data_IF_009917805165
#
_entry.id   IF_009917805165
#
_cell.length_a   1.000
_cell.length_b   1.000
_cell.length_c   1.000
_cell.angle_alpha   90.00
_cell.angle_beta   90.00
_cell.angle_gamma   90.00
#
_symmetry.space_group_name_H-M   'P 1'
#
loop_
_entity.id
_entity.type
_entity.pdbx_description
1 polymer ?
#
# COMPACT_ATOMS: atom_id res chain seq x y z
N UNK A 1 13.51 80.68 19.37
CA UNK A 1 14.03 79.60 19.41
C UNK A 1 12.34 78.72 19.19
N UNK A 2 12.93 78.48 17.78
CA UNK A 2 11.16 77.23 17.45
C UNK A 2 11.85 75.80 17.49
N UNK A 3 10.67 75.02 18.12
CA UNK A 3 11.26 74.27 17.79
C UNK A 3 10.00 73.56 16.77
N UNK A 4 10.71 72.35 15.91
CA UNK A 4 9.75 72.10 15.21
C UNK A 4 9.68 70.67 15.14
N UNK A 5 8.87 69.95 15.90
CA UNK A 5 8.68 68.58 16.01
C UNK A 5 8.07 67.92 14.78
N UNK A 6 9.02 66.99 14.44
CA UNK A 6 8.62 65.95 13.12
C UNK A 6 7.72 64.61 13.77
N UNK A 7 6.52 64.45 13.26
CA UNK A 7 5.88 63.27 13.21
C UNK A 7 6.48 61.99 12.70
N UNK A 8 7.18 61.37 12.77
CA UNK A 8 7.37 59.84 12.09
C UNK A 8 5.89 59.24 12.49
N UNK A 9 5.20 59.16 11.13
CA UNK A 9 4.39 58.45 11.17
C UNK A 9 4.41 56.73 10.59
N UNK A 10 5.31 55.81 11.41
CA UNK A 10 5.48 54.35 10.76
C UNK A 10 4.48 53.75 10.41
N UNK A 11 3.99 54.02 9.16
CA UNK A 11 2.73 52.99 8.63
C UNK A 11 3.35 51.27 8.34
N UNK A 12 3.09 50.73 9.36
CA UNK A 12 3.70 49.79 9.28
C UNK A 12 2.60 49.08 8.67
N UNK A 13 3.06 48.75 6.95
CA UNK A 13 2.53 47.39 6.35
C UNK A 13 2.54 46.22 6.68
N UNK A 14 1.94 45.49 7.24
CA UNK A 14 2.21 44.18 7.42
C UNK A 14 1.23 43.42 6.30
N UNK A 15 2.36 42.45 5.43
CA UNK A 15 1.48 41.92 4.43
C UNK A 15 0.37 40.81 5.15
N UNK A 16 -1.27 40.85 5.01
CA UNK A 16 -1.33 39.82 5.33
C UNK A 16 -1.40 38.29 4.13
N UNK A 17 -0.38 37.74 4.55
CA UNK A 17 -0.12 36.58 4.42
C UNK A 17 -0.89 35.99 4.61
N UNK A 18 -1.96 35.83 2.91
CA UNK A 18 -2.80 34.86 2.85
C UNK A 18 -2.64 33.62 3.16
N UNK A 19 -2.79 32.75 3.96
CA UNK A 19 -2.86 31.58 4.18
C UNK A 19 -3.42 30.68 2.91
N UNK A 20 -2.34 30.15 2.28
CA UNK A 20 -3.20 29.08 1.24
C UNK A 20 -4.00 28.05 1.71
N UNK A 21 -5.14 27.81 1.15
CA UNK A 21 -6.21 27.07 1.88
C UNK A 21 -5.25 25.23 1.62
N UNK A 22 -5.52 24.02 2.54
CA UNK A 22 -4.30 22.95 2.38
C UNK A 22 -4.82 22.42 1.07
N UNK A 23 -4.44 21.79 0.24
CA UNK A 23 -4.37 20.93 -1.13
C UNK A 23 -5.09 19.86 -0.71
N UNK A 24 -5.89 19.26 -1.52
CA UNK A 24 -6.42 18.05 -1.32
C UNK A 24 -5.39 17.04 -1.19
N UNK A 25 -4.30 17.15 -1.62
CA UNK A 25 -3.57 15.95 -1.27
C UNK A 25 -2.87 15.94 -0.03
N UNK A 26 -3.29 16.83 0.98
CA UNK A 26 -2.59 17.24 2.38
C UNK A 26 -3.80 16.94 3.05
N UNK A 27 -4.92 17.05 2.47
CA UNK A 27 -5.65 16.40 2.90
C UNK A 27 -5.98 14.65 3.20
N UNK A 28 -5.62 14.31 2.13
CA UNK A 28 -5.39 12.82 1.38
C UNK A 28 -4.13 12.45 2.57
N UNK A 29 -2.73 12.35 2.27
CA UNK A 29 -1.83 12.30 3.76
C UNK A 29 -2.62 12.05 4.79
N UNK A 30 -3.09 13.15 5.43
CA UNK A 30 -3.81 13.34 6.95
C UNK A 30 -4.67 11.90 7.13
N UNK A 31 -5.63 12.27 6.06
CA UNK A 31 -6.88 10.94 6.14
C UNK A 31 -5.89 9.18 5.86
N UNK A 32 -4.81 9.25 5.37
CA UNK A 32 -4.24 7.91 5.50
C UNK A 32 -3.06 8.07 6.84
N UNK A 33 -2.37 9.06 7.14
CA UNK A 33 -1.80 9.24 8.46
C UNK A 33 -2.74 8.43 9.78
N UNK A 34 -4.04 8.83 9.71
CA UNK A 34 -5.18 9.10 10.70
C UNK A 34 -5.75 7.49 10.20
N UNK A 35 -5.90 7.04 9.36
CA UNK A 35 -6.35 5.34 9.52
C UNK A 35 -4.96 4.54 9.73
N UNK A 36 -4.22 4.90 9.56
CA UNK A 36 -2.84 3.92 10.04
C UNK A 36 -3.22 4.02 11.51
N UNK A 37 -3.05 4.84 12.19
CA UNK A 37 -3.28 4.93 14.03
C UNK A 37 -4.50 4.74 14.12
N UNK A 38 -6.07 4.99 13.48
CA UNK A 38 -6.90 3.59 14.21
C UNK A 38 -6.58 2.19 13.60
N UNK A 39 -5.67 2.05 12.56
CA UNK A 39 -6.23 0.64 12.44
C UNK A 39 -5.29 0.23 13.47
N UNK A 40 -3.92 0.47 13.81
CA UNK A 40 -3.05 0.26 15.10
C UNK A 40 -3.86 0.27 16.68
N UNK A 41 -4.68 1.06 16.75
CA UNK A 41 -5.58 1.11 17.90
C UNK A 41 -6.90 0.07 17.92
N UNK A 42 -7.06 -0.55 16.67
CA UNK A 42 -7.97 -1.53 16.82
C UNK A 42 -9.68 -0.93 15.88
N UNK A 43 -9.62 0.14 15.49
CA UNK A 43 -10.74 0.87 15.41
C UNK A 43 -10.72 0.67 13.20
N UNK A 44 -10.86 -0.56 13.07
CA UNK A 44 -11.16 -1.11 11.77
C UNK A 44 -11.77 -0.46 11.29
N UNK A 45 -13.69 0.17 11.32
CA UNK A 45 -14.54 0.40 10.76
C UNK A 45 -13.88 1.75 10.17
N UNK A 46 -13.33 2.15 11.21
CA UNK A 46 -13.26 4.29 11.57
C UNK A 46 -11.60 3.92 10.21
N UNK A 47 -10.85 3.22 10.46
CA UNK A 47 -9.89 2.96 9.53
C UNK A 47 -10.06 2.84 8.09
N UNK A 48 -11.25 2.27 7.78
CA UNK A 48 -11.71 2.01 6.67
C UNK A 48 -12.05 3.45 6.00
N UNK A 49 -12.85 3.70 6.79
CA UNK A 49 -13.68 5.08 6.49
C UNK A 49 -12.53 6.27 5.78
N UNK A 50 -11.52 6.30 6.61
CA UNK A 50 -10.48 7.37 7.06
C UNK A 50 -9.30 7.13 5.27
N UNK A 51 -9.09 5.35 5.34
CA UNK A 51 -9.02 5.24 4.20
C UNK A 51 -9.74 5.46 2.64
N UNK A 52 -11.09 5.26 3.11
CA UNK A 52 -12.22 5.57 1.53
C UNK A 52 -12.12 6.67 1.16
N UNK A 53 -12.03 8.05 2.59
CA UNK A 53 -11.84 9.62 1.86
C UNK A 53 -10.41 9.94 1.52
N UNK A 54 -9.54 9.38 2.28
CA UNK A 54 -8.24 9.69 1.45
C UNK A 54 -8.05 9.06 -0.52
N UNK A 55 -8.39 8.09 -0.14
CA UNK A 55 -8.72 7.86 -1.62
C UNK A 55 -9.89 8.32 -3.05
N UNK A 56 -10.74 9.24 -1.87
CA UNK A 56 -12.24 9.93 -2.67
C UNK A 56 -11.29 11.07 -2.99
N UNK A 57 -10.30 11.79 -2.22
CA UNK A 57 -9.97 12.59 -2.22
C UNK A 57 -8.64 12.96 -3.41
N UNK A 58 -8.37 11.83 -3.58
CA UNK A 58 -7.46 11.69 -4.44
C UNK A 58 -7.44 11.38 -6.20
N UNK A 59 -8.64 10.66 -6.04
CA UNK A 59 -9.52 9.64 -7.40
C UNK A 59 -10.37 11.16 -7.91
N UNK A 60 -10.63 12.04 -7.44
CA UNK A 60 -11.25 12.97 -8.41
C UNK A 60 -10.94 13.37 -9.26
N UNK A 61 -10.53 12.48 -10.48
CA UNK A 61 -10.12 12.49 -12.08
C UNK A 61 -10.12 10.85 -12.72
N UNK A 62 -11.42 10.42 -13.19
CA UNK A 62 -11.10 10.28 -15.20
C UNK A 62 -10.38 8.54 -15.10
N UNK A 63 -10.12 8.01 -14.80
CA UNK A 63 -9.66 6.36 -14.59
C UNK A 63 -10.09 4.94 -14.31
N UNK A 64 -11.10 5.10 -14.46
CA UNK A 64 -11.97 3.62 -14.24
C UNK A 64 -11.71 2.95 -15.50
N UNK A 65 -11.77 3.41 -16.56
CA UNK A 65 -12.55 2.73 -18.08
C UNK A 65 -11.22 2.16 -18.60
N UNK A 66 -9.70 2.72 -18.33
CA UNK A 66 -8.50 2.26 -19.06
C UNK A 66 -7.96 1.45 -18.28
N UNK A 67 -8.48 0.50 -17.30
CA UNK A 67 -7.10 0.06 -16.60
C UNK A 67 -7.48 -1.65 -16.58
N UNK A 68 -8.42 -1.91 -17.47
CA UNK A 68 -9.15 -3.68 -17.72
C UNK A 68 -8.01 -4.04 -19.03
N UNK A 69 -7.55 -3.21 -19.91
CA UNK A 69 -6.87 -3.65 -20.76
C UNK A 69 -5.44 -3.50 -21.67
N UNK A 70 -4.41 -3.12 -20.58
CA UNK A 70 -3.44 -3.25 -20.61
C UNK A 70 -2.25 -4.13 -19.36
N UNK A 71 -2.09 -5.67 -19.90
CA UNK A 71 -0.63 -5.73 -18.80
C UNK A 71 0.34 -5.59 -19.47
N UNK A 72 1.57 -4.85 -19.73
CA UNK A 72 2.94 -4.38 -20.20
C UNK A 72 3.92 -4.73 -19.82
N UNK A 73 5.24 -5.13 -20.33
CA UNK A 73 6.65 -5.41 -19.75
C UNK A 73 7.38 -4.92 -19.27
N UNK A 74 8.46 -5.10 -18.37
CA UNK A 74 9.15 -4.26 -17.50
C UNK A 74 10.34 -3.19 -17.75
N UNK A 75 9.92 -2.32 -17.18
CA UNK A 75 11.40 -1.50 -17.22
C UNK A 75 11.93 -1.38 -15.95
N UNK A 76 13.35 -0.84 -14.75
CA UNK A 76 13.19 -0.60 -13.81
C UNK A 76 14.39 0.20 -13.95
N UNK A 77 13.69 1.47 -12.61
CA UNK A 77 14.14 2.74 -11.69
C UNK A 77 14.59 2.59 -10.51
N UNK A 78 15.13 2.87 -9.90
CA UNK A 78 15.50 3.03 -8.56
C UNK A 78 14.23 3.69 -7.46
N UNK A 79 14.07 3.39 -6.58
CA UNK A 79 12.92 3.44 -5.76
C UNK A 79 12.83 4.42 -4.47
N UNK A 80 11.17 5.31 -4.48
CA UNK A 80 10.86 5.75 -3.19
C UNK A 80 10.73 4.77 -2.34
N UNK A 81 11.12 4.38 -1.04
CA UNK A 81 11.28 3.13 0.12
C UNK A 81 9.86 3.75 1.12
N UNK A 82 8.72 3.36 0.79
CA UNK A 82 7.69 3.52 1.83
C UNK A 82 8.33 2.66 3.10
N UNK A 83 7.90 3.16 4.57
CA UNK A 83 8.36 2.54 5.47
C UNK A 83 7.24 1.66 5.72
N UNK A 84 7.58 0.02 5.55
CA UNK A 84 6.39 -0.72 6.35
C UNK A 84 6.78 -1.05 7.68
N UNK A 85 5.69 -0.74 8.97
CA UNK A 85 6.35 -1.23 10.19
C UNK A 85 6.11 -2.87 10.14
N UNK A 86 6.94 -3.33 11.50
CA UNK A 86 6.84 -4.96 12.13
C UNK A 86 5.77 -5.44 11.51
N UNK A 87 5.32 -6.49 11.14
CA UNK A 87 4.49 -7.26 11.15
C UNK A 87 4.05 -8.61 12.42
N UNK A 88 3.18 -7.67 13.25
CA UNK A 88 2.83 -8.59 14.30
C UNK A 88 2.09 -10.02 14.05
N UNK A 89 2.84 -11.09 14.30
CA UNK A 89 2.61 -12.20 14.32
C UNK A 89 0.94 -12.29 14.54
N UNK A 90 0.06 -12.29 13.78
CA UNK A 90 -0.93 -12.67 14.16
C UNK A 90 -1.24 -14.16 13.84
N UNK A 91 -1.45 -15.05 15.29
CA UNK A 91 -2.14 -15.98 15.07
C UNK A 91 -3.39 -16.33 14.37
N UNK A 92 -3.83 -16.43 13.02
CA UNK A 92 -4.67 -16.79 12.61
C UNK A 92 -5.41 -18.56 12.98
N UNK A 93 -6.64 -18.16 13.69
CA UNK A 93 -7.44 -19.78 13.71
C UNK A 93 -7.06 -20.88 12.76
N UNK A 94 -6.90 -20.78 11.52
CA UNK A 94 -7.15 -21.53 10.13
C UNK A 94 -6.24 -21.65 9.22
N UNK A 95 -5.37 -20.62 9.07
CA UNK A 95 -4.13 -20.40 7.75
C UNK A 95 -2.58 -20.27 8.25
N UNK A 96 -1.93 -21.56 8.32
CA UNK A 96 -1.07 -21.54 8.60
C UNK A 96 -0.08 -20.23 7.74
N UNK A 97 -0.81 -19.28 6.34
CA UNK A 97 0.23 -18.68 6.10
C UNK A 97 0.42 -17.21 6.29
N UNK A 98 1.85 -17.13 6.38
CA UNK A 98 2.12 -15.69 6.73
C UNK A 98 1.07 -14.34 6.10
N UNK A 99 0.53 -13.44 6.55
CA UNK A 99 -0.22 -12.30 6.17
C UNK A 99 1.08 -10.77 6.34
N UNK A 100 0.44 -10.05 5.39
CA UNK A 100 1.30 -8.62 5.75
C UNK A 100 0.24 -7.84 5.63
N UNK A 101 -0.09 -7.51 7.32
CA UNK A 101 -1.35 -6.75 7.52
C UNK A 101 -1.44 -5.16 8.28
N UNK A 102 0.43 -4.89 7.86
CA UNK A 102 0.91 -3.32 8.24
C UNK A 102 0.44 -1.98 7.22
N UNK A 103 -0.88 -1.28 7.28
CA UNK A 103 -0.90 -0.17 6.72
C UNK A 103 0.47 0.90 6.64
N UNK A 104 0.51 1.25 5.46
CA UNK A 104 1.44 2.11 4.81
C UNK A 104 1.42 3.48 5.23
N UNK A 105 2.39 3.77 6.64
CA UNK A 105 2.26 5.55 6.98
C UNK A 105 2.97 6.71 5.89
N UNK A 106 2.17 7.65 5.86
CA UNK A 106 3.65 8.27 5.06
C UNK A 106 4.03 9.36 5.70
N UNK A 107 5.67 9.14 5.74
CA UNK A 107 6.37 10.07 6.72
C UNK A 107 7.42 10.98 5.63
N UNK A 108 6.97 11.66 5.70
CA UNK A 108 7.98 12.67 4.82
C UNK A 108 7.49 13.37 3.97
N UNK A 109 8.28 14.18 2.62
CA UNK A 109 7.47 14.40 1.61
C UNK A 109 7.44 13.55 0.33
N UNK A 110 6.32 13.44 -0.30
CA UNK A 110 6.35 12.35 -1.50
C UNK A 110 6.57 13.20 -2.57
N UNK A 111 7.09 12.54 -3.26
CA UNK A 111 7.62 13.10 -5.16
C UNK A 111 6.57 14.01 -5.39
N UNK A 112 6.58 15.22 -5.63
CA UNK A 112 5.41 16.20 -6.55
C UNK A 112 4.85 15.52 -7.48
N UNK A 113 6.05 14.87 -8.69
CA UNK A 113 5.46 14.63 -9.72
C UNK A 113 4.68 13.22 -10.19
N UNK A 114 4.95 12.76 -8.97
CA UNK A 114 3.94 11.12 -8.75
C UNK A 114 2.83 11.28 -7.46
N UNK A 115 2.40 12.35 -6.74
CA UNK A 115 2.11 12.81 -5.35
C UNK A 115 0.97 12.05 -5.37
N UNK A 116 0.24 12.39 -6.08
CA UNK A 116 -1.55 11.59 -6.60
C UNK A 116 -1.64 10.41 -6.30
N UNK A 117 -0.67 10.02 -7.53
CA UNK A 117 -0.79 8.52 -7.77
C UNK A 117 0.14 7.77 -6.65
N UNK A 118 0.72 8.03 -5.78
CA UNK A 118 1.23 7.77 -4.77
C UNK A 118 0.61 7.42 -3.83
N UNK A 119 -0.42 8.65 -3.42
CA UNK A 119 -1.35 8.72 -2.29
C UNK A 119 -2.27 7.80 -3.06
N UNK A 120 -3.17 7.60 -4.47
CA UNK A 120 -4.18 6.70 -4.32
C UNK A 120 -3.78 5.45 -4.32
N UNK A 121 -2.42 4.69 -4.63
CA UNK A 121 -1.73 3.68 -4.36
C UNK A 121 -1.65 3.04 -2.62
N UNK A 122 -1.22 4.37 -1.79
CA UNK A 122 -1.55 3.71 -0.66
C UNK A 122 -2.73 3.99 -0.14
N UNK A 123 -3.81 4.59 -0.71
CA UNK A 123 -4.94 4.36 0.16
C UNK A 123 -5.54 3.33 -0.20
N UNK A 124 -5.35 2.47 -1.64
CA UNK A 124 -5.68 1.33 -2.03
C UNK A 124 -5.39 0.09 -1.04
N UNK A 125 -4.19 -0.09 -1.09
CA UNK A 125 -3.24 -0.69 -0.29
C UNK A 125 -3.64 -0.64 0.86
N UNK A 126 -3.94 0.33 1.61
CA UNK A 126 -4.30 0.36 3.41
C UNK A 126 -6.32 -0.17 2.91
N UNK A 127 -6.86 -0.08 2.17
CA UNK A 127 -8.46 -0.41 2.15
C UNK A 127 -8.03 -1.73 2.18
N UNK A 128 -7.06 -2.57 1.12
CA UNK A 128 -7.04 -3.78 1.02
C UNK A 128 -6.41 -4.59 2.00
N UNK A 129 -5.93 -4.45 2.71
CA UNK A 129 -5.74 -4.39 4.45
C UNK A 129 -6.48 -4.43 5.34
N UNK A 130 -7.20 -4.14 5.75
CA UNK A 130 -8.71 -3.38 6.22
C UNK A 130 -9.34 -4.29 5.97
N UNK A 131 -10.19 -4.63 4.75
CA UNK A 131 -10.98 -5.90 4.37
C UNK A 131 -10.31 -6.81 3.93
N UNK A 132 -9.39 -7.37 4.28
CA UNK A 132 -8.45 -8.64 4.28
C UNK A 132 -8.49 -8.77 5.72
N UNK A 133 -7.89 -8.17 6.19
CA UNK A 133 -8.32 -8.63 7.92
C UNK A 133 -9.67 -8.57 8.28
N UNK A 134 -10.59 -7.54 8.21
CA UNK A 134 -12.14 -7.71 8.11
C UNK A 134 -12.79 -9.10 7.60
N UNK A 135 -12.14 -9.39 6.48
CA UNK A 135 -12.45 -11.17 5.81
C UNK A 135 -12.60 -12.43 6.73
N UNK A 136 -11.09 -11.92 6.99
CA UNK A 136 -10.13 -12.88 8.21
C UNK A 136 -11.57 -13.35 9.71
N UNK A 137 -11.53 -12.16 10.07
CA UNK A 137 -11.98 -11.69 11.33
C UNK A 137 -13.76 -12.38 11.50
N UNK A 138 -14.08 -12.02 10.21
CA UNK A 138 -15.65 -12.19 9.81
C UNK A 138 -15.75 -14.08 9.31
N UNK A 139 -15.17 -14.61 10.18
CA UNK A 139 -15.09 -15.74 9.70
C UNK A 139 -14.61 -16.57 8.05
N UNK A 140 -13.76 -15.54 7.57
CA UNK A 140 -13.32 -15.64 6.05
C UNK A 140 -14.60 -15.35 5.01
N UNK A 141 -14.93 -14.26 5.36
CA UNK A 141 -16.03 -14.01 4.74
C UNK A 141 -15.81 -13.33 3.41
N UNK A 142 -15.99 -14.06 2.13
CA UNK A 142 -15.86 -14.00 0.78
C UNK A 142 -15.76 -12.89 0.54
N UNK A 143 -17.01 -11.92 0.62
CA UNK A 143 -17.36 -10.28 0.22
C UNK A 143 -16.08 -9.57 0.26
N UNK A 144 -15.94 -9.64 1.44
CA UNK A 144 -15.00 -8.83 2.38
C UNK A 144 -13.43 -9.20 1.64
N UNK A 145 -13.31 -10.64 1.59
CA UNK A 145 -12.16 -11.23 0.60
C UNK A 145 -11.64 -10.60 -0.58
N UNK A 146 -12.66 -10.60 -1.41
CA UNK A 146 -12.60 -10.25 -2.87
C UNK A 146 -12.74 -8.78 -2.89
N UNK A 147 -13.45 -8.14 -2.45
CA UNK A 147 -12.95 -6.47 -2.29
C UNK A 147 -11.40 -6.12 -1.89
N UNK A 148 -10.95 -7.09 -0.84
CA UNK A 148 -9.53 -7.04 -0.75
C UNK A 148 -9.17 -6.71 -2.16
N UNK A 149 -8.97 -8.22 -2.58
CA UNK A 149 -8.81 -9.12 -3.89
C UNK A 149 -8.11 -7.85 -4.83
N UNK A 150 -9.91 -6.75 -5.24
CA UNK A 150 -9.86 -6.09 -5.97
C UNK A 150 -8.92 -4.95 -6.07
N UNK A 151 -8.73 -4.29 -4.32
CA UNK A 151 -7.46 -3.36 -4.06
C UNK A 151 -6.85 -3.09 -4.59
N UNK A 152 -6.30 -4.99 -3.91
CA UNK A 152 -4.74 -4.95 -3.91
C UNK A 152 -4.41 -5.04 -5.93
N UNK A 153 -5.02 -5.52 -6.47
CA UNK A 153 -5.05 -5.89 -8.15
C UNK A 153 -5.05 -3.93 -7.99
N UNK A 154 -5.61 -3.10 -8.12
CA UNK A 154 -5.82 -1.83 -8.67
C UNK A 154 -4.29 -1.15 -7.99
N UNK A 155 -4.03 -1.32 -6.64
CA UNK A 155 -2.69 -0.98 -5.89
C UNK A 155 -1.75 -1.48 -7.01
N UNK A 156 -1.38 -2.63 -7.36
CA UNK A 156 -0.57 -3.32 -8.49
C UNK A 156 -0.45 -2.42 -9.83
N UNK A 157 -1.67 -2.84 -10.35
CA UNK A 157 -1.69 -1.69 -11.50
C UNK A 157 -1.13 -0.10 -11.86
N UNK A 158 -1.35 0.42 -10.60
CA UNK A 158 -0.94 1.70 -10.56
C UNK A 158 0.15 1.96 -10.33
N UNK A 159 0.53 0.39 -9.58
CA UNK A 159 2.41 0.26 -9.37
C UNK A 159 3.24 0.17 -10.82
N UNK A 160 2.63 -0.45 -11.85
CA UNK A 160 3.14 -1.14 -13.30
C UNK A 160 2.88 -0.19 -13.98
N UNK A 161 1.57 0.90 -14.22
CA UNK A 161 1.45 1.82 -15.31
C UNK A 161 2.12 2.95 -14.83
N UNK A 162 2.48 3.31 -13.51
CA UNK A 162 2.57 4.91 -13.94
C UNK A 162 4.20 4.95 -12.84
N UNK A 163 4.95 3.89 -13.40
CA UNK A 163 5.86 3.77 -12.92
C UNK A 163 6.52 4.30 -11.48
N UNK A 164 5.34 4.12 -10.53
CA UNK A 164 5.66 4.38 -9.14
C UNK A 164 6.74 3.44 -8.76
N UNK A 165 8.14 4.32 -8.18
CA UNK A 165 9.07 3.39 -7.91
C UNK A 165 8.83 3.31 -6.37
N UNK A 166 7.84 2.09 -6.44
CA UNK A 166 7.77 1.37 -5.11
C UNK A 166 8.88 0.41 -4.99
N UNK A 167 9.38 -0.08 -3.89
CA UNK A 167 10.22 -1.40 -3.92
C UNK A 167 9.64 -2.45 -4.43
N UNK A 168 10.33 -3.37 -4.70
CA UNK A 168 10.04 -5.14 -4.90
C UNK A 168 9.29 -5.05 -3.90
N UNK A 169 9.66 -4.40 -2.51
CA UNK A 169 8.93 -5.57 -1.28
C UNK A 169 7.41 -5.23 -1.07
N UNK A 170 7.12 -3.89 -2.20
CA UNK A 170 5.45 -3.68 -1.71
C UNK A 170 4.88 -4.74 -2.82
N UNK A 171 5.66 -4.91 -4.15
CA UNK A 171 5.18 -5.95 -4.84
C UNK A 171 4.92 -7.95 -4.67
N UNK A 172 5.85 -7.98 -3.67
CA UNK A 172 6.21 -9.08 -3.16
C UNK A 172 5.00 -9.27 -1.86
N UNK A 173 4.58 -8.32 -1.25
CA UNK A 173 3.57 -7.87 0.15
C UNK A 173 2.13 -7.65 -0.98
N UNK A 174 1.67 -7.25 -1.86
CA UNK A 174 1.25 -7.43 -2.73
C UNK A 174 0.67 -8.63 -3.12
N UNK A 175 1.51 -9.53 -3.58
CA UNK A 175 1.43 -10.87 -4.49
C UNK A 175 1.37 -11.76 -3.38
N UNK A 176 1.72 -11.77 -2.16
CA UNK A 176 2.21 -12.75 -1.05
C UNK A 176 -0.03 -12.38 -0.97
N UNK A 177 -0.16 -11.25 -0.12
CA UNK A 177 -1.99 -11.32 0.29
C UNK A 177 -2.58 -11.86 -0.72
N UNK A 178 -2.80 -11.65 -2.01
CA UNK A 178 -3.18 -11.78 -3.10
C UNK A 178 -3.28 -13.61 -3.30
N UNK A 179 -2.19 -14.23 -2.83
CA UNK A 179 -1.72 -15.67 -2.96
C UNK A 179 -2.14 -15.90 -1.93
N UNK A 180 -2.63 -15.56 -0.69
CA UNK A 180 -3.10 -15.77 0.65
C UNK A 180 -4.57 -16.06 0.20
N UNK A 181 -5.52 -14.38 -0.24
CA UNK A 181 -6.88 -14.57 -0.55
C UNK A 181 -6.93 -15.63 -1.16
N UNK A 182 -6.52 -16.08 -2.81
CA UNK A 182 -7.18 -16.86 -3.61
C UNK A 182 -6.74 -18.14 -2.85
N UNK A 183 -5.94 -18.55 -2.18
CA UNK A 183 -5.79 -19.98 -0.52
C UNK A 183 -7.44 -19.65 -0.20
N UNK A 184 -7.86 -18.80 0.09
CA UNK A 184 -8.88 -18.68 1.48
C UNK A 184 -10.24 -19.35 0.80
N UNK A 185 -10.05 -18.89 -0.92
CA UNK A 185 -11.41 -18.45 -1.41
C UNK A 185 -11.43 -19.46 -2.25
N UNK A 186 -10.18 -20.85 -2.25
CA UNK A 186 -10.36 -22.03 -2.63
C UNK A 186 -10.08 -21.74 -4.45
N UNK A 187 -9.12 -20.79 -4.90
CA UNK A 187 -8.44 -20.94 -5.96
C UNK A 187 -7.09 -21.09 -5.93
N UNK A 188 -7.03 -21.94 -5.77
CA UNK A 188 -5.73 -22.94 -5.71
C UNK A 188 -4.41 -22.62 -6.67
N UNK A 189 -4.79 -22.86 -8.03
CA UNK A 189 -4.10 -22.41 -8.97
C UNK A 189 -3.54 -21.12 -9.27
N UNK A 190 -4.82 -19.76 -9.19
CA UNK A 190 -4.13 -18.35 -8.56
C UNK A 190 -2.80 -18.22 -7.31
N UNK A 191 -3.17 -18.93 -6.66
CA UNK A 191 -2.85 -19.48 -5.38
C UNK A 191 -0.99 -19.36 -5.65
N UNK A 192 -1.13 -20.39 -6.23
CA UNK A 192 0.21 -21.52 -6.63
C UNK A 192 0.87 -20.22 -7.56
N UNK A 193 0.25 -19.60 -8.67
CA UNK A 193 0.45 -18.79 -9.63
C UNK A 193 1.64 -17.49 -8.77
N UNK A 194 0.78 -17.01 -7.66
CA UNK A 194 1.24 -15.37 -7.24
C UNK A 194 2.11 -16.41 -5.78
N UNK A 195 2.66 -17.66 -5.63
CA UNK A 195 3.74 -17.78 -4.84
C UNK A 195 4.96 -18.02 -5.52
N UNK A 196 4.63 -19.03 -6.81
CA UNK A 196 5.59 -18.89 -7.83
C UNK A 196 6.19 -17.95 -8.55
N UNK A 197 5.86 -16.94 -8.46
CA UNK A 197 6.28 -15.42 -8.90
C UNK A 197 6.81 -14.97 -7.67
N UNK A 198 6.00 -14.63 -6.60
CA UNK A 198 7.22 -14.20 -5.07
C UNK A 198 8.31 -15.15 -5.00
N UNK A 199 8.40 -16.54 -5.08
CA UNK A 199 9.65 -17.48 -5.21
C UNK A 199 10.77 -16.43 -6.25
N UNK A 200 10.35 -16.53 -7.45
CA UNK A 200 10.62 -16.14 -8.73
C UNK A 200 11.77 -14.84 -8.36
N UNK A 201 10.45 -13.55 -7.91
CA UNK A 201 11.65 -12.37 -7.24
C UNK A 201 12.17 -12.37 -6.17
N UNK A 202 12.01 -13.02 -5.11
CA UNK A 202 12.85 -13.69 -4.00
C UNK A 202 14.40 -14.22 -4.86
N UNK A 203 14.75 -15.40 -5.38
CA UNK A 203 15.29 -15.40 -5.85
C UNK A 203 16.39 -14.50 -6.65
N UNK A 204 15.80 -13.95 -7.68
CA UNK A 204 16.24 -13.31 -7.89
C UNK A 204 17.66 -11.96 -7.26
N UNK A 205 16.10 -11.38 -6.12
CA UNK A 205 16.77 -10.28 -5.10
C UNK A 205 18.07 -11.23 -3.99
N UNK A 206 18.05 -12.50 -3.81
CA UNK A 206 19.39 -12.91 -3.34
C UNK A 206 20.29 -13.45 -4.50
N UNK A 207 20.21 -13.60 -6.05
CA UNK A 207 21.35 -13.62 -6.60
C UNK A 207 22.12 -11.90 -6.98
N UNK A 208 21.00 -10.74 -6.77
CA UNK A 208 21.28 -9.90 -6.61
C UNK A 208 22.09 -9.07 -5.65
N UNK A 209 22.14 -9.57 -4.58
CA UNK A 209 22.64 -9.66 -3.16
C UNK A 209 21.81 -8.59 -2.22
N UNK A 210 20.50 -8.48 -2.90
CA UNK A 210 19.45 -7.63 -2.22
C UNK A 210 18.79 -7.98 -0.93
N UNK A 211 19.57 -9.14 -0.61
CA UNK A 211 18.42 -9.83 0.33
C UNK A 211 17.84 -9.03 1.71
N UNK A 212 19.09 -8.60 2.22
CA UNK A 212 19.27 -8.05 3.74
C UNK A 212 18.35 -6.99 3.20
N UNK A 213 17.52 -6.25 2.70
CA UNK A 213 16.57 -5.25 2.01
C UNK A 213 14.87 -5.74 1.88
N UNK A 214 15.18 -6.74 2.39
CA UNK A 214 13.56 -7.33 1.83
C UNK A 214 12.89 -7.48 3.61
N UNK A 215 12.30 -6.94 4.08
CA UNK A 215 11.62 -6.52 4.89
C UNK A 215 10.34 -8.21 5.20
N UNK A 216 10.37 -8.69 5.86
CA UNK A 216 10.12 -10.15 6.52
C UNK A 216 10.09 -10.93 5.67
N UNK A 217 11.33 -11.51 5.17
CA UNK A 217 11.57 -12.84 3.92
C UNK A 217 11.43 -13.84 4.27
N UNK A 218 11.88 -14.12 6.06
CA UNK A 218 11.32 -15.62 6.19
C UNK A 218 9.38 -15.55 6.12
N UNK A 219 8.80 -14.30 6.75
CA UNK A 219 7.60 -14.88 6.26
C UNK A 219 7.06 -14.87 4.72
N UNK A 220 7.56 -14.35 3.98
CA UNK A 220 6.88 -14.30 2.74
C UNK A 220 7.66 -15.75 2.06
N UNK A 221 8.70 -16.54 2.82
CA UNK A 221 9.37 -17.71 2.21
C UNK A 221 8.47 -19.22 2.92
N UNK A 222 7.89 -18.65 4.63
CA UNK A 222 7.03 -20.03 4.81
C UNK A 222 6.14 -20.06 3.51
N UNK A 223 5.67 -18.74 3.34
CA UNK A 223 4.41 -18.92 2.55
C UNK A 223 4.49 -19.60 1.20
N UNK A 224 6.25 -19.83 0.49
CA UNK A 224 6.07 -20.11 -0.54
C UNK A 224 6.29 -21.76 -0.53
N UNK A 225 7.09 -22.30 0.81
CA UNK A 225 7.62 -23.38 1.40
C UNK A 225 5.97 -24.50 1.57
N UNK A 226 5.53 -24.04 2.06
CA UNK A 226 3.58 -24.36 2.41
C UNK A 226 3.56 -25.01 1.38
N UNK A 227 3.34 -23.76 0.59
CA UNK A 227 3.01 -24.16 -0.55
C UNK A 227 2.99 -24.93 -1.85
N UNK A 228 4.09 -24.84 -1.78
CA UNK A 228 5.30 -25.74 -3.78
C UNK A 228 5.43 -26.71 -2.99
N UNK A 229 5.60 -26.87 -2.13
CA UNK A 229 6.14 -28.67 -1.39
C UNK A 229 4.69 -29.13 -0.67
N UNK A 230 3.65 -28.83 -0.97
CA UNK A 230 2.44 -29.33 -0.25
C UNK A 230 1.79 -30.05 -1.38
N UNK A 231 2.53 -29.63 -2.97
CA UNK A 231 2.29 -30.67 -3.78
C UNK A 231 3.33 -31.83 -4.09
N UNK A 232 3.41 -32.72 -4.07
CA UNK A 232 4.60 -34.05 -4.01
C UNK A 232 4.91 -33.65 -5.82
N UNK A 233 6.29 -33.24 -6.34
CA UNK A 233 6.31 -33.89 -7.44
C UNK A 233 5.58 -34.63 -8.56
N UNK A 234 4.63 -33.80 -9.60
CA UNK A 234 3.75 -34.98 -10.06
C UNK A 234 4.74 -35.90 -10.61
N UNK A 235 4.84 -37.41 -10.19
CA UNK A 235 6.14 -38.08 -10.52
C UNK A 235 5.56 -38.57 -12.17
N UNK A 236 7.32 -38.27 -13.11
CA UNK A 236 7.44 -37.99 -14.47
C UNK A 236 7.26 -39.26 -14.70
N UNK A 237 6.15 -39.45 -15.24
CA UNK A 237 5.47 -40.80 -15.80
C UNK A 237 6.32 -41.05 -17.73
#
# INVERSE_FOLDING_TARGET
MSRTMAMSTNSGYYPLHCRESPSAESFATKSINLGVDLYENGYLQQAIVAFADAFTLTNQIEYWDEIEDNFVEFTYSPPFQPQFGRSEKWETPTNDLFIFLNPIKIEGELPKTKLRKSLTLIALFNLAICNHRSGILNNMDAGLLRKALQMYEMAYAIQMQEGIDMTLTATMIIMSNVGHIHKILGNNHYSVQCFQHLLSTIMFLVEAGEKDHIFEFDGFFENILKTVYAHPPAAAA
#
